data_IF_763625285898
#
_entry.id   IF_763625285898
#
_cell.length_a   1.000
_cell.length_b   1.000
_cell.length_c   1.000
_cell.angle_alpha   90.00
_cell.angle_beta   90.00
_cell.angle_gamma   90.00
#
_symmetry.space_group_name_H-M   'P 1'
#
loop_
_entity.id
_entity.type
_entity.pdbx_description
1 polymer ?
#
# COMPACT_ATOMS: atom_id res chain seq x y z
N UNK A 1 3.30 -15.77 -12.84
CA UNK A 1 3.20 -14.50 -13.80
C UNK A 1 4.61 -13.94 -14.70
N UNK A 2 5.53 -13.62 -13.53
CA UNK A 2 6.59 -13.42 -14.33
C UNK A 2 7.70 -14.21 -15.26
N UNK A 3 7.45 -15.92 -15.35
CA UNK A 3 8.22 -16.55 -15.89
C UNK A 3 7.28 -16.70 -17.18
N UNK A 4 5.90 -16.13 -17.33
CA UNK A 4 5.61 -16.44 -18.51
C UNK A 4 5.42 -15.46 -19.01
N UNK A 5 5.41 -14.22 -18.74
CA UNK A 5 5.89 -12.68 -18.98
C UNK A 5 7.38 -12.90 -19.62
N UNK A 6 8.43 -13.19 -18.78
CA UNK A 6 9.69 -13.48 -19.71
C UNK A 6 9.38 -14.26 -20.60
N UNK A 7 8.83 -15.34 -21.02
CA UNK A 7 8.48 -16.15 -22.19
C UNK A 7 8.21 -15.58 -23.34
N UNK A 8 7.01 -14.70 -23.09
CA UNK A 8 6.03 -14.53 -23.83
C UNK A 8 6.56 -12.85 -24.48
N UNK A 9 6.78 -12.05 -23.64
CA UNK A 9 7.25 -10.52 -23.82
C UNK A 9 6.26 -10.05 -24.17
N UNK A 10 4.71 -9.88 -23.67
CA UNK A 10 3.79 -9.46 -24.44
C UNK A 10 3.04 -9.06 -22.54
N UNK A 11 2.23 -8.12 -22.96
CA UNK A 11 1.13 -7.82 -21.69
C UNK A 11 0.47 -9.27 -21.01
N UNK A 12 -0.37 -8.62 -20.16
CA UNK A 12 -0.83 -9.74 -19.29
C UNK A 12 -2.06 -10.68 -20.12
N UNK A 13 -2.97 -10.01 -20.59
CA UNK A 13 -3.65 -10.76 -21.82
C UNK A 13 -3.22 -11.35 -22.77
N UNK A 14 -2.07 -11.10 -23.67
CA UNK A 14 -1.38 -11.32 -24.60
C UNK A 14 -0.63 -12.72 -24.03
N UNK A 15 0.18 -12.57 -22.85
CA UNK A 15 0.44 -13.60 -22.37
C UNK A 15 -0.13 -15.02 -21.84
N UNK A 16 -1.35 -14.34 -21.45
CA UNK A 16 -1.98 -15.96 -21.13
C UNK A 16 -2.83 -16.51 -22.82
N UNK A 17 -2.52 -15.58 -23.11
CA UNK A 17 -3.70 -16.00 -24.80
C UNK A 17 -1.96 -16.75 -25.32
N UNK A 18 -1.34 -16.56 -25.24
CA UNK A 18 -0.32 -17.43 -25.43
C UNK A 18 0.16 -18.84 -24.80
N UNK A 19 -0.10 -19.23 -23.68
CA UNK A 19 -0.35 -20.24 -22.73
C UNK A 19 -1.58 -20.86 -23.80
N UNK A 20 -2.92 -20.56 -23.85
CA UNK A 20 -3.63 -21.08 -24.03
C UNK A 20 -5.18 -19.57 -24.04
N UNK A 21 -5.62 -20.07 -25.46
CA UNK A 21 -6.33 -19.23 -26.16
C UNK A 21 -7.53 -18.93 -24.91
N UNK A 22 -8.28 -19.92 -24.29
CA UNK A 22 -9.51 -19.29 -23.21
C UNK A 22 -9.33 -19.11 -22.05
N UNK A 23 -7.57 -18.61 -22.30
CA UNK A 23 -7.02 -17.95 -20.81
C UNK A 23 -6.80 -16.70 -20.96
N UNK A 24 -7.26 -16.17 -22.37
CA UNK A 24 -7.43 -14.82 -22.10
C UNK A 24 -8.23 -13.83 -21.20
N UNK A 25 -9.23 -14.10 -21.07
CA UNK A 25 -10.26 -13.29 -19.95
C UNK A 25 -9.46 -13.69 -18.29
N UNK A 26 -8.28 -14.24 -18.23
CA UNK A 26 -8.07 -14.23 -16.98
C UNK A 26 -6.82 -12.94 -16.43
N UNK A 27 -5.67 -12.98 -18.17
CA UNK A 27 -5.31 -11.81 -18.41
C UNK A 27 -5.96 -10.38 -18.38
N UNK A 28 -7.03 -10.11 -18.93
CA UNK A 28 -7.70 -9.00 -18.89
C UNK A 28 -8.48 -8.78 -17.33
N UNK A 29 -8.53 -10.35 -16.57
CA UNK A 29 -9.24 -9.63 -15.70
C UNK A 29 -7.92 -8.95 -14.05
N UNK A 30 -6.91 -9.87 -14.51
CA UNK A 30 -5.50 -9.25 -13.48
C UNK A 30 -4.95 -7.51 -14.68
N UNK A 31 -5.46 -7.03 -15.38
CA UNK A 31 -5.01 -5.58 -15.79
C UNK A 31 -6.01 -4.90 -15.43
N UNK A 32 -7.16 -5.42 -15.19
CA UNK A 32 -8.69 -4.47 -14.47
C UNK A 32 -8.03 -4.54 -12.97
N UNK A 33 -7.59 -5.72 -12.47
CA UNK A 33 -7.65 -5.50 -10.66
C UNK A 33 -5.87 -4.21 -10.84
N UNK A 34 -5.39 -4.71 -11.24
CA UNK A 34 -3.92 -3.94 -11.64
C UNK A 34 -4.41 -1.99 -11.71
N UNK A 35 -5.90 -1.79 -12.66
CA UNK A 35 -6.50 -0.63 -12.89
C UNK A 35 -7.07 -0.14 -11.40
N UNK A 36 -7.84 -1.12 -11.01
CA UNK A 36 -8.69 -0.42 -9.68
C UNK A 36 -8.14 -0.28 -8.22
N UNK A 37 -6.60 -1.06 -8.66
CA UNK A 37 -5.87 -0.76 -7.17
C UNK A 37 -4.62 0.46 -7.44
N UNK A 38 -4.81 1.01 -8.69
CA UNK A 38 -4.07 2.02 -9.29
C UNK A 38 -4.81 3.39 -8.20
N UNK A 39 -6.26 3.31 -9.04
CA UNK A 39 -6.85 4.43 -8.35
C UNK A 39 -7.06 4.43 -6.71
N UNK A 40 -7.04 3.34 -6.22
CA UNK A 40 -7.25 3.61 -4.47
C UNK A 40 -5.97 3.83 -4.11
N UNK A 41 -4.33 3.37 -4.44
CA UNK A 41 -3.45 3.45 -3.97
C UNK A 41 -3.20 4.96 -3.97
N UNK A 42 -3.63 6.01 -5.62
CA UNK A 42 -3.09 7.21 -6.00
C UNK A 42 -3.71 7.62 -4.75
N UNK A 43 -5.11 7.45 -3.83
CA UNK A 43 -5.25 8.49 -2.75
C UNK A 43 -4.83 7.99 -1.50
N UNK A 44 -4.11 6.48 -1.27
CA UNK A 44 -3.63 6.32 0.08
C UNK A 44 -2.52 6.63 -0.27
N UNK A 45 -1.71 7.26 -0.90
CA UNK A 45 -0.36 8.10 -1.57
C UNK A 45 -0.42 9.48 -1.32
N UNK A 46 -1.56 10.25 -1.79
CA UNK A 46 -1.95 11.52 -1.51
C UNK A 46 -2.28 11.55 0.00
N UNK A 47 -2.94 10.38 1.01
CA UNK A 47 -2.97 10.80 2.36
C UNK A 47 -1.39 10.45 3.22
N UNK A 48 -0.94 9.84 2.42
CA UNK A 48 0.66 10.17 3.02
C UNK A 48 1.71 11.09 3.26
N UNK A 49 0.83 11.70 1.72
CA UNK A 49 1.80 12.90 1.44
C UNK A 49 1.03 14.48 2.46
N UNK A 50 0.16 14.32 2.54
CA UNK A 50 -0.89 15.14 3.26
C UNK A 50 -0.61 14.77 5.04
N UNK A 51 -0.16 13.70 5.41
CA UNK A 51 0.56 13.18 6.71
C UNK A 51 1.69 13.34 7.12
N UNK A 52 2.98 13.30 6.16
CA UNK A 52 4.07 14.13 5.92
C UNK A 52 4.29 15.17 6.28
N UNK A 53 3.23 16.07 5.29
CA UNK A 53 3.21 17.93 6.36
C UNK A 53 2.85 18.35 6.76
N UNK A 54 1.55 17.42 7.42
CA UNK A 54 1.03 17.62 8.79
C UNK A 54 2.39 16.72 10.28
N UNK A 55 2.83 16.27 10.00
CA UNK A 55 3.90 15.46 10.83
C UNK A 55 5.33 16.11 11.63
N UNK A 56 5.00 17.79 10.98
CA UNK A 56 5.85 18.77 11.55
C UNK A 56 5.28 19.31 12.93
N UNK A 57 3.29 19.02 12.81
CA UNK A 57 2.97 19.76 13.81
C UNK A 57 2.74 18.48 14.96
N UNK A 58 2.93 17.69 14.66
CA UNK A 58 2.77 16.19 15.70
C UNK A 58 3.54 16.22 16.48
N UNK A 59 5.12 16.91 16.25
CA UNK A 59 6.11 16.85 17.30
C UNK A 59 5.82 17.37 19.00
N UNK A 60 4.58 18.10 18.72
CA UNK A 60 3.81 18.68 20.30
C UNK A 60 2.81 17.54 20.85
N UNK A 61 2.28 16.52 20.39
CA UNK A 61 1.40 15.62 20.65
C UNK A 61 2.67 14.31 21.73
N UNK A 62 2.73 14.44 22.82
CA UNK A 62 3.34 13.57 23.40
C UNK A 62 2.58 12.43 24.27
N UNK A 63 2.21 11.38 23.76
CA UNK A 63 1.19 10.58 24.44
C UNK A 63 -0.43 11.03 24.50
N UNK A 64 -1.14 12.11 23.52
CA UNK A 64 -2.28 12.42 23.06
C UNK A 64 -2.48 11.38 22.16
N UNK A 65 -2.96 10.24 21.98
CA UNK A 65 -3.94 9.65 21.06
C UNK A 65 -5.45 10.12 20.96
N UNK A 66 -6.01 10.95 21.49
CA UNK A 66 -7.51 11.16 21.21
C UNK A 66 -7.25 12.37 19.79
N UNK A 67 -6.29 13.27 20.99
CA UNK A 67 -5.52 14.42 19.92
C UNK A 67 -5.14 14.03 18.22
N UNK A 68 -4.46 13.13 18.38
CA UNK A 68 -3.85 12.33 17.16
C UNK A 68 -4.70 12.06 16.09
N UNK A 69 -5.63 11.29 16.68
CA UNK A 69 -6.65 10.54 15.78
C UNK A 69 -7.91 11.75 15.62
N UNK A 70 -8.21 13.37 16.15
CA UNK A 70 -8.85 13.96 15.81
C UNK A 70 -8.41 14.55 14.54
N UNK A 71 -6.83 15.16 14.74
CA UNK A 71 -6.05 15.63 13.66
C UNK A 71 -6.26 15.05 12.50
N UNK A 72 -6.15 13.56 12.73
CA UNK A 72 -6.55 12.66 10.91
C UNK A 72 -7.80 12.67 10.63
N UNK A 73 -8.49 13.18 11.62
CA UNK A 73 -10.44 12.75 11.21
C UNK A 73 -10.53 14.60 10.71
N UNK A 74 -9.73 15.47 11.01
CA UNK A 74 -10.33 17.00 10.26
C UNK A 74 -8.94 17.13 9.15
N UNK A 75 -8.07 16.58 8.81
CA UNK A 75 -7.20 16.58 7.67
C UNK A 75 -7.69 15.95 6.67
N UNK A 76 -8.47 14.64 6.71
CA UNK A 76 -9.09 13.70 5.86
C UNK A 76 -10.60 14.07 5.39
N UNK A 77 -10.90 14.68 6.49
CA UNK A 77 -12.45 15.15 6.72
C UNK A 77 -13.51 14.37 6.36
N UNK A 78 -13.32 12.80 7.20
CA UNK A 78 -14.13 11.54 7.05
C UNK A 78 -14.84 11.41 8.04
N UNK A 79 -16.39 11.80 7.87
CA UNK A 79 -17.65 12.23 8.88
C UNK A 79 -17.90 10.79 8.91
N UNK A 80 -17.50 9.26 8.45
CA UNK A 80 -17.53 8.46 9.49
C UNK A 80 -19.28 7.70 8.74
N UNK A 81 -20.12 8.95 8.35
CA UNK A 81 -21.64 8.52 7.79
C UNK A 81 -21.57 8.86 6.43
N UNK A 82 -22.31 7.94 5.33
CA UNK A 82 -22.60 8.12 4.24
C UNK A 82 -23.32 9.69 3.57
N UNK A 83 -23.77 9.79 4.45
CA UNK A 83 -24.43 11.45 4.43
C UNK A 83 -23.10 12.98 3.94
N UNK A 84 -21.93 12.30 4.16
CA UNK A 84 -21.06 13.15 3.79
C UNK A 84 -20.06 13.56 2.25
N UNK A 85 -20.99 12.94 1.13
CA UNK A 85 -20.37 12.80 0.11
C UNK A 85 -20.67 14.38 -0.43
N UNK A 86 -21.30 15.11 0.24
CA UNK A 86 -21.60 16.25 -0.56
C UNK A 86 -20.27 17.45 -0.39
N UNK A 87 -18.75 17.32 0.31
CA UNK A 87 -18.29 17.87 0.52
C UNK A 87 -16.87 17.41 0.20
N UNK A 88 -15.96 17.70 -1.06
CA UNK A 88 -14.22 17.59 -1.45
C UNK A 88 -13.84 18.46 -0.48
N UNK A 89 -12.71 17.09 0.14
CA UNK A 89 -11.50 17.71 1.06
C UNK A 89 -10.65 18.14 0.54
N UNK A 90 -10.65 19.45 -0.03
CA UNK A 90 -9.74 20.43 -0.85
C UNK A 90 -8.01 19.92 -0.61
N UNK A 91 -7.05 19.94 0.60
CA UNK A 91 -6.31 19.11 0.99
C UNK A 91 -5.52 17.67 0.32
N UNK A 92 -6.66 16.91 0.51
CA UNK A 92 -6.80 15.71 0.16
C UNK A 92 -6.55 15.42 -1.33
N UNK A 93 -7.14 16.71 -2.07
CA UNK A 93 -7.39 17.01 -3.60
C UNK A 93 -6.00 17.15 -4.39
N UNK A 94 -5.51 18.39 -3.43
CA UNK A 94 -4.06 18.64 -3.79
C UNK A 94 -2.83 18.00 -3.33
N UNK A 95 -3.26 17.32 -3.01
CA UNK A 95 -2.01 15.76 -2.76
C UNK A 95 -2.49 15.29 -3.43
N UNK A 96 -3.74 14.32 -3.93
CA UNK A 96 -4.01 13.45 -4.49
C UNK A 96 -3.32 14.46 -6.63
N UNK A 97 -3.38 15.03 -6.52
CA UNK A 97 -2.99 15.82 -7.66
C UNK A 97 -1.75 15.98 -8.01
N UNK A 98 -0.62 16.19 -6.55
CA UNK A 98 0.66 16.10 -6.60
C UNK A 98 1.26 14.67 -6.90
N UNK A 99 0.43 14.03 -6.02
CA UNK A 99 0.94 12.50 -6.38
C UNK A 99 0.83 11.65 -7.86
N UNK A 100 -0.25 12.24 -8.59
CA UNK A 100 -0.35 11.94 -9.93
C UNK A 100 0.81 13.06 -10.35
N UNK A 101 1.52 13.81 -10.52
CA UNK A 101 2.41 14.37 -11.27
C UNK A 101 3.65 13.73 -10.92
N UNK A 102 3.99 13.56 -9.34
CA UNK A 102 4.61 12.80 -9.36
C UNK A 102 5.09 11.03 -9.66
N UNK A 103 3.85 10.84 -10.05
CA UNK A 103 3.89 9.35 -10.58
C UNK A 103 3.92 9.83 -12.06
N UNK A 104 3.72 10.53 -12.91
CA UNK A 104 3.79 11.25 -14.30
C UNK A 104 5.53 11.74 -14.28
N UNK A 105 6.30 12.60 -13.82
CA UNK A 105 7.68 12.15 -13.79
C UNK A 105 8.45 11.48 -13.57
N UNK A 106 8.09 10.27 -12.80
CA UNK A 106 8.53 8.89 -12.43
C UNK A 106 8.83 8.26 -13.93
N UNK A 107 7.52 7.86 -14.62
CA UNK A 107 7.19 7.25 -15.76
C UNK A 107 7.39 7.86 -16.91
N UNK A 108 7.74 9.10 -17.05
CA UNK A 108 7.56 10.00 -18.57
C UNK A 108 8.73 9.52 -18.95
N UNK A 109 9.97 8.91 -18.69
CA UNK A 109 11.25 8.62 -19.27
C UNK A 109 11.31 7.02 -19.66
N UNK A 110 10.64 6.40 -19.33
CA UNK A 110 10.02 5.34 -19.46
C UNK A 110 10.41 4.13 -18.24
N UNK A 111 10.95 2.80 -18.59
CA UNK A 111 12.03 2.07 -17.79
C UNK A 111 12.56 2.19 -17.15
N UNK A 112 13.66 3.47 -17.61
CA UNK A 112 15.01 4.11 -17.59
C UNK A 112 14.98 4.39 -15.99
N UNK A 113 14.05 5.33 -16.15
CA UNK A 113 13.55 6.12 -15.10
C UNK A 113 13.13 5.41 -13.94
N UNK A 114 12.31 4.67 -14.44
CA UNK A 114 10.97 3.70 -13.21
C UNK A 114 12.64 3.01 -12.68
N UNK A 115 13.05 2.74 -12.95
CA UNK A 115 14.04 1.65 -12.59
C UNK A 115 15.36 2.53 -11.40
N UNK A 116 15.75 4.05 -11.67
CA UNK A 116 16.34 4.88 -11.22
C UNK A 116 15.73 4.77 -10.46
N UNK A 117 14.51 5.40 -9.99
CA UNK A 117 13.52 6.07 -8.97
C UNK A 117 13.04 5.03 -7.84
N UNK A 118 13.08 3.50 -8.66
CA UNK A 118 12.96 2.19 -7.64
C UNK A 118 13.85 2.08 -6.71
N UNK A 119 14.93 2.15 -7.14
CA UNK A 119 16.81 2.19 -6.66
C UNK A 119 16.39 2.57 -5.11
N UNK A 120 15.88 3.81 -5.53
CA UNK A 120 15.79 5.00 -3.76
C UNK A 120 14.95 4.90 -3.55
N UNK A 121 13.46 4.28 -3.71
CA UNK A 121 12.53 4.52 -3.54
C UNK A 121 12.25 3.34 -2.80
N UNK A 122 12.90 1.90 -3.12
CA UNK A 122 12.95 0.86 -1.81
C UNK A 122 13.87 0.97 -1.17
N UNK A 123 15.15 1.76 -1.10
CA UNK A 123 16.35 1.48 -0.05
C UNK A 123 15.75 2.50 0.92
N UNK A 124 14.71 3.36 1.06
CA UNK A 124 14.42 4.25 1.94
C UNK A 124 13.51 4.07 2.45
N UNK A 125 12.53 3.20 2.50
CA UNK A 125 11.35 2.65 3.38
C UNK A 125 12.32 1.65 4.92
N UNK A 126 13.24 0.61 3.56
CA UNK A 126 13.99 -0.27 4.54
C UNK A 126 14.44 0.68 5.43
N UNK A 127 15.51 1.33 5.69
CA UNK A 127 16.46 2.03 6.19
C UNK A 127 15.52 2.52 7.13
N UNK A 128 14.48 3.47 7.09
CA UNK A 128 13.26 4.01 8.09
C UNK A 128 13.02 2.31 8.73
N UNK A 129 13.00 1.64 8.16
CA UNK A 129 12.15 0.17 9.20
C UNK A 129 13.00 -0.06 10.32
N UNK A 130 14.18 -0.59 9.77
CA UNK A 130 15.59 -0.39 10.65
C UNK A 130 15.54 0.70 11.64
N UNK A 131 15.68 2.04 11.45
CA UNK A 131 15.45 2.78 12.39
C UNK A 131 14.78 2.82 13.69
N UNK A 132 13.02 2.48 13.17
CA UNK A 132 12.07 2.10 13.61
C UNK A 132 12.06 1.03 14.40
N UNK A 133 12.64 0.50 13.86
CA UNK A 133 12.71 -1.62 14.54
C UNK A 133 13.72 -1.22 15.93
N UNK A 134 15.01 -1.06 15.46
CA UNK A 134 15.60 -0.20 16.67
C UNK A 134 15.26 0.96 17.76
N UNK A 135 14.68 1.50 17.73
CA UNK A 135 13.23 2.53 18.18
C UNK A 135 12.24 1.26 19.24
N UNK A 136 11.74 0.88 18.30
CA UNK A 136 10.59 -0.08 19.04
C UNK A 136 11.45 -0.72 20.30
N UNK A 137 12.83 -1.75 19.53
CA UNK A 137 12.87 -2.39 21.03
C UNK A 137 13.48 -1.98 21.59
N UNK A 138 13.85 -0.32 21.73
CA UNK A 138 14.45 0.26 22.95
C UNK A 138 13.02 1.04 23.73
N UNK A 139 11.64 1.01 23.44
CA UNK A 139 10.57 1.14 24.24
C UNK A 139 10.23 0.67 25.44
N UNK A 140 10.02 1.05 26.60
CA UNK A 140 9.08 0.31 27.84
C UNK A 140 8.36 -0.74 26.99
N UNK A 141 8.42 -1.92 27.61
CA UNK A 141 7.12 -3.06 27.28
C UNK A 141 7.82 -3.24 25.84
N UNK A 142 8.58 -3.43 25.12
CA UNK A 142 9.44 -4.01 24.20
C UNK A 142 9.49 -5.50 23.90
N UNK A 143 9.88 -6.05 24.90
CA UNK A 143 9.52 -7.50 25.48
C UNK A 143 8.18 -8.02 25.11
N UNK A 144 7.28 -7.57 25.96
CA UNK A 144 6.21 -8.00 26.12
C UNK A 144 5.33 -8.05 24.56
N UNK A 145 6.03 -7.31 23.60
CA UNK A 145 5.41 -7.13 22.36
C UNK A 145 5.83 -8.19 21.27
N UNK A 146 6.89 -8.27 21.50
CA UNK A 146 8.15 -9.29 20.96
C UNK A 146 7.35 -10.87 21.82
N UNK A 147 7.10 -10.60 22.24
CA UNK A 147 6.48 -11.78 23.23
C UNK A 147 5.24 -12.53 22.72
N UNK A 148 4.37 -11.51 22.47
CA UNK A 148 3.36 -11.49 21.84
C UNK A 148 3.33 -11.83 20.14
N UNK A 149 4.30 -11.60 19.56
CA UNK A 149 4.66 -11.54 17.91
C UNK A 149 5.30 -13.32 17.86
N UNK A 150 6.07 -13.72 19.10
CA UNK A 150 6.67 -14.57 18.53
C UNK A 150 5.72 -15.91 19.20
N UNK A 151 5.20 -15.80 20.16
CA UNK A 151 4.78 -17.10 21.06
C UNK A 151 3.13 -17.22 20.25
N UNK A 152 3.19 -18.64 19.63
CA UNK A 152 2.12 -18.68 18.85
C UNK A 152 0.70 -19.07 19.63
N UNK A 153 -0.54 -18.29 19.83
CA UNK A 153 -1.84 -18.62 19.86
C UNK A 153 -1.84 -19.76 19.18
N UNK A 154 -1.92 -21.21 19.41
CA UNK A 154 -2.41 -22.27 18.54
C UNK A 154 -4.05 -22.35 19.21
N UNK A 155 -4.82 -21.92 19.98
CA UNK A 155 -6.11 -21.90 20.15
C UNK A 155 -6.59 -21.29 18.96
N UNK A 156 -6.12 -20.32 18.06
CA UNK A 156 -6.44 -19.21 17.23
C UNK A 156 -6.53 -20.03 15.96
N UNK A 157 -6.08 -20.86 15.86
CA UNK A 157 -6.06 -21.77 14.70
C UNK A 157 -7.44 -22.49 14.87
N UNK A 158 -7.99 -22.40 15.07
CA UNK A 158 -9.29 -23.16 15.15
C UNK A 158 -10.44 -22.32 15.03
N UNK A 159 -9.85 -20.98 14.62
CA UNK A 159 -10.58 -19.60 14.36
C UNK A 159 -11.13 -19.77 12.62
N UNK A 160 -12.02 -20.12 11.48
CA UNK A 160 -12.12 -19.53 9.69
C UNK A 160 -11.73 -17.83 9.92
N UNK A 161 -12.06 -17.37 10.64
CA UNK A 161 -11.70 -15.71 10.41
C UNK A 161 -10.17 -15.75 10.47
N UNK A 162 -9.00 -16.03 11.40
CA UNK A 162 -7.89 -16.21 10.80
C UNK A 162 -7.31 -16.67 9.64
N UNK A 163 -8.08 -17.94 8.70
CA UNK A 163 -7.38 -18.62 7.88
C UNK A 163 -7.67 -17.93 6.81
N UNK A 164 -9.36 -16.83 6.87
CA UNK A 164 -9.30 -15.97 5.37
C UNK A 164 -8.56 -14.41 5.97
N UNK A 165 -7.98 -14.38 6.87
CA UNK A 165 -6.90 -13.00 6.93
C UNK A 165 -5.32 -13.67 6.26
N UNK A 166 -5.15 -15.07 6.72
CA UNK A 166 -4.14 -15.25 6.46
C UNK A 166 -3.70 -15.55 5.26
N UNK A 167 -4.76 -16.27 4.37
CA UNK A 167 -5.23 -16.63 2.67
C UNK A 167 -4.81 -14.69 2.45
N UNK A 168 -6.12 -13.72 2.96
CA UNK A 168 -5.82 -12.62 2.13
C UNK A 168 -4.81 -11.67 2.03
N UNK A 169 -4.10 -11.80 3.37
CA UNK A 169 -2.59 -11.26 3.59
C UNK A 169 -1.19 -12.03 2.43
N UNK A 170 -1.74 -13.56 2.54
CA UNK A 170 -0.53 -13.97 1.32
C UNK A 170 -0.99 -13.41 -0.31
N UNK A 171 -2.00 -13.51 -0.37
CA UNK A 171 -2.63 -12.78 -2.09
C UNK A 171 -2.53 -11.52 -2.08
N UNK A 172 -2.29 -10.29 -1.15
CA UNK A 172 -1.96 -9.44 -0.92
C UNK A 172 -0.33 -9.14 -1.05
N UNK A 173 0.15 -9.87 -0.05
CA UNK A 173 1.78 -9.65 -0.50
C UNK A 173 2.42 -10.30 -1.44
N UNK A 174 2.15 -11.61 -2.09
CA UNK A 174 2.20 -11.60 -3.10
C UNK A 174 1.92 -11.24 -4.30
N UNK A 175 1.11 -10.08 -4.33
CA UNK A 175 0.94 -9.63 -5.71
C UNK A 175 0.02 -10.41 -6.82
N UNK A 176 -0.54 -11.28 -6.06
CA UNK A 176 -1.31 -12.23 -7.15
C UNK A 176 -2.13 -11.95 -7.97
N UNK A 177 -2.39 -12.00 -9.12
CA UNK A 177 -3.38 -11.88 -10.43
C UNK A 177 -3.50 -10.01 -10.46
N UNK A 178 -1.60 -9.27 -10.03
CA UNK A 178 -1.68 -7.79 -10.61
C UNK A 178 -0.85 -7.61 -11.89
N UNK A 179 -1.07 -8.57 -12.45
CA UNK A 179 -0.93 -8.22 -14.03
C UNK A 179 1.03 -8.01 -13.95
N UNK A 180 1.39 -8.88 -12.99
CA UNK A 180 3.04 -8.53 -12.87
C UNK A 180 3.88 -9.87 -14.16
N UNK A 181 3.75 -9.44 -15.64
CA UNK A 181 4.31 -9.86 -16.45
C UNK A 181 4.93 -9.42 -17.28
#
# INVERSE_FOLDING_TARGET
EIAIGRRTRQGAAGSMRAVHKKAEPIGWIAVSNGFFISIYYAVVFAWVILMLMASFKFAKFTGDTVGASNIWANLIKTTGTTSGYTTIAWPVLICLVAAWVICYLCIRKGTTSVGKVVKYTVALPVLCLVILAIRGLTMEGAMTGLAKLFIPDLSALKSSALWIDAIGQVFYSLSVAMAIM
#
